data_IF_866856318049
#
_entry.id   IF_866856318049
#
_cell.length_a   1.000
_cell.length_b   1.000
_cell.length_c   1.000
_cell.angle_alpha   90.00
_cell.angle_beta   90.00
_cell.angle_gamma   90.00
#
_symmetry.space_group_name_H-M   'P 1'
#
loop_
_entity.id
_entity.type
_entity.pdbx_description
1 polymer ?
#
# COMPACT_ATOMS: atom_id res chain seq x y z
N UNK A 1 0.44 24.15 -12.21
CA UNK A 1 -0.96 23.68 -12.20
C UNK A 1 -0.72 22.59 -11.44
N UNK A 2 -0.78 23.05 -9.65
CA UNK A 2 -0.88 22.33 -8.59
C UNK A 2 -2.30 21.96 -8.11
N UNK A 3 -2.31 20.31 -8.63
CA UNK A 3 -3.28 19.62 -8.35
C UNK A 3 -3.49 19.23 -6.51
N UNK A 4 -3.70 19.72 -6.16
CA UNK A 4 -4.01 19.68 -4.52
C UNK A 4 -3.93 18.56 -4.17
N UNK A 5 -3.04 18.16 -3.46
CA UNK A 5 -2.49 16.99 -2.51
C UNK A 5 -3.70 16.36 -1.78
N UNK A 6 -4.50 17.13 -1.36
CA UNK A 6 -5.84 16.68 -1.03
C UNK A 6 -6.65 16.22 -1.70
N UNK A 7 -6.56 16.39 -3.24
CA UNK A 7 -7.62 15.88 -4.41
C UNK A 7 -7.29 14.23 -4.28
N UNK A 8 -6.55 13.34 -3.81
CA UNK A 8 -6.25 11.99 -4.22
C UNK A 8 -6.56 11.14 -3.16
N UNK A 9 -6.91 11.39 -2.23
CA UNK A 9 -7.15 10.48 -1.06
C UNK A 9 -8.72 10.01 -1.48
N UNK A 10 -9.51 10.48 -1.80
CA UNK A 10 -10.94 9.59 -2.65
C UNK A 10 -10.53 8.83 -3.14
N UNK A 11 -9.47 8.57 -3.92
CA UNK A 11 -9.06 7.13 -4.98
C UNK A 11 -8.80 5.32 -4.46
N UNK A 12 -8.96 5.91 -2.37
CA UNK A 12 -8.90 4.52 -1.62
C UNK A 12 -10.87 4.25 -1.07
N UNK A 13 -11.82 4.81 -2.00
CA UNK A 13 -13.54 4.40 -1.93
C UNK A 13 -13.25 3.10 -2.39
N UNK A 14 -14.09 2.54 -1.71
CA UNK A 14 -14.32 0.87 -2.20
C UNK A 14 -13.61 0.24 -2.42
N UNK A 15 -11.99 0.38 -2.17
CA UNK A 15 -10.92 -0.29 -2.28
C UNK A 15 -10.68 -0.96 -1.43
N UNK A 16 -10.51 -2.76 -1.49
CA UNK A 16 -9.51 -3.49 -0.28
C UNK A 16 -8.19 -3.69 -0.77
N UNK A 17 -7.43 -3.36 0.54
CA UNK A 17 -6.00 -3.34 0.75
C UNK A 17 -5.42 -4.31 1.64
N UNK A 18 -5.05 -5.55 0.74
CA UNK A 18 -4.16 -6.01 1.83
C UNK A 18 -2.56 -5.62 2.20
N UNK A 19 -2.27 -5.56 3.27
CA UNK A 19 -1.05 -5.42 4.18
C UNK A 19 -0.14 -7.03 4.78
N UNK A 20 0.68 -6.92 3.88
CA UNK A 20 1.74 -7.84 4.36
C UNK A 20 2.84 -7.63 5.14
N UNK A 21 3.36 -8.10 5.85
CA UNK A 21 3.94 -7.13 6.54
C UNK A 21 4.59 -8.44 7.81
N UNK A 22 6.11 -8.03 8.19
CA UNK A 22 6.28 -8.43 9.26
C UNK A 22 6.90 -8.08 10.86
N UNK A 23 5.48 -7.08 10.78
CA UNK A 23 5.75 -6.21 12.17
C UNK A 23 4.80 -5.21 12.55
N UNK A 24 5.14 -4.09 12.16
CA UNK A 24 4.11 -2.90 12.81
C UNK A 24 4.56 -1.48 11.87
N UNK A 25 3.87 -1.95 10.78
CA UNK A 25 3.92 -1.22 9.25
C UNK A 25 2.52 -0.50 9.23
N UNK A 26 1.29 -0.93 9.88
CA UNK A 26 0.26 -0.95 9.81
C UNK A 26 -0.37 -0.35 11.03
N UNK A 27 -0.14 1.18 11.47
CA UNK A 27 -0.44 1.91 12.90
C UNK A 27 -2.08 1.67 12.87
N UNK A 28 -2.67 1.67 14.28
CA UNK A 28 -4.34 2.37 14.30
C UNK A 28 -4.50 3.43 13.65
N UNK A 29 -3.55 4.68 13.65
CA UNK A 29 -3.98 5.66 13.02
C UNK A 29 -4.12 6.08 12.02
N UNK A 30 -2.80 4.74 11.35
CA UNK A 30 -3.44 5.08 9.65
C UNK A 30 -4.28 4.00 9.01
N UNK A 31 -4.88 2.93 9.45
CA UNK A 31 -6.01 2.47 9.79
C UNK A 31 -6.90 2.80 9.42
N UNK A 32 -7.18 3.58 11.17
CA UNK A 32 -8.20 4.41 11.06
C UNK A 32 -8.29 5.64 9.91
N UNK A 33 -7.34 6.02 9.58
CA UNK A 33 -7.16 7.43 8.36
C UNK A 33 -7.72 6.66 7.38
N UNK A 34 -7.25 5.41 6.71
CA UNK A 34 -7.83 4.60 5.52
C UNK A 34 -9.00 4.24 4.76
N UNK A 35 -9.68 4.05 6.25
CA UNK A 35 -11.07 3.10 6.77
C UNK A 35 -11.98 4.93 6.34
N UNK A 36 -11.48 5.61 6.94
CA UNK A 36 -12.72 7.34 6.85
C UNK A 36 -12.08 7.67 5.73
N UNK A 37 -11.32 7.58 4.75
CA UNK A 37 -11.41 7.51 3.16
C UNK A 37 -12.14 6.54 2.41
N UNK A 38 -12.79 5.71 3.22
CA UNK A 38 -13.47 4.35 2.58
C UNK A 38 -12.86 2.86 1.96
N UNK A 39 -11.72 2.86 2.47
CA UNK A 39 -10.94 1.91 1.66
C UNK A 39 -11.32 0.43 2.65
N UNK A 40 -11.44 -0.92 2.61
CA UNK A 40 -11.17 -1.96 3.38
C UNK A 40 -10.18 -2.33 3.86
N UNK A 41 -9.95 -2.54 4.74
CA UNK A 41 -8.41 -3.34 4.89
C UNK A 41 -8.11 -4.44 5.44
N UNK A 42 -7.33 -5.59 4.67
CA UNK A 42 -7.69 -6.80 4.80
C UNK A 42 -6.02 -6.91 5.34
N UNK A 43 -6.30 -8.04 6.34
CA UNK A 43 -5.13 -8.22 6.90
C UNK A 43 -4.99 -7.18 8.50
N UNK A 44 -3.45 -6.76 9.20
CA UNK A 44 -2.12 -7.16 8.16
C UNK A 44 -2.19 -9.16 8.40
N UNK A 45 -1.26 -9.53 7.17
CA UNK A 45 -0.86 -11.00 7.33
C UNK A 45 0.84 -11.10 7.60
N UNK A 46 1.09 -11.80 8.09
CA UNK A 46 2.80 -11.96 8.06
C UNK A 46 3.59 -13.31 8.12
N UNK A 47 2.69 -14.10 6.84
CA UNK A 47 3.06 -15.40 6.25
C UNK A 47 3.11 -14.88 4.42
N UNK A 48 3.63 -15.47 3.73
CA UNK A 48 3.83 -15.95 2.22
C UNK A 48 1.86 -16.43 2.20
N UNK A 49 2.14 -17.34 2.92
CA UNK A 49 0.56 -18.18 2.53
C UNK A 49 -0.44 -17.98 2.93
N UNK A 50 -0.61 -17.21 3.96
CA UNK A 50 -1.67 -16.32 4.29
C UNK A 50 -1.88 -15.10 3.34
N UNK A 51 -1.14 -14.79 3.21
CA UNK A 51 -1.30 -13.83 1.73
C UNK A 51 -1.44 -13.96 0.23
N UNK A 52 -0.86 -15.19 0.12
CA UNK A 52 -1.67 -16.02 -0.92
C UNK A 52 -3.14 -16.48 -1.06
N UNK A 53 -3.31 -16.99 0.47
CA UNK A 53 -4.86 -17.61 0.69
C UNK A 53 -5.61 -16.27 0.46
N UNK A 54 -5.61 -14.99 0.70
CA UNK A 54 -6.14 -13.83 0.70
C UNK A 54 -6.24 -13.20 -0.75
N UNK A 55 -5.71 -12.98 -1.64
CA UNK A 55 -5.35 -13.52 -3.32
C UNK A 55 -6.36 -14.40 -3.85
N UNK A 56 -6.42 -15.51 -3.25
CA UNK A 56 -7.34 -15.97 -3.79
C UNK A 56 -8.40 -16.29 -3.68
N UNK A 57 -8.66 -15.94 -2.28
CA UNK A 57 -10.36 -16.41 -1.81
C UNK A 57 -11.13 -14.66 -1.57
N UNK A 58 -10.40 -13.58 -1.84
CA UNK A 58 -11.10 -12.24 -1.54
C UNK A 58 -11.14 -11.18 -2.92
N UNK A 59 -11.79 -10.54 -3.16
CA UNK A 59 -11.24 -9.48 -3.80
C UNK A 59 -10.15 -8.39 -3.18
N UNK A 60 -8.91 -8.25 -3.74
CA UNK A 60 -7.91 -7.43 -3.48
C UNK A 60 -7.52 -6.42 -4.35
N UNK A 61 -7.78 -5.21 -4.36
CA UNK A 61 -7.96 -3.90 -5.13
C UNK A 61 -5.86 -3.54 -5.20
N UNK A 62 -5.46 -4.01 -3.96
CA UNK A 62 -4.05 -3.56 -3.77
C UNK A 62 -3.37 -3.83 -3.17
N UNK A 63 -1.95 -4.28 -3.04
CA UNK A 63 -1.49 -4.43 -1.90
C UNK A 63 -0.08 -3.67 -1.45
N UNK A 64 0.13 -3.84 0.29
CA UNK A 64 0.87 -2.87 0.72
C UNK A 64 2.25 -3.85 1.47
N UNK A 65 3.31 -3.92 0.83
CA UNK A 65 4.03 -4.82 1.60
C UNK A 65 5.58 -3.91 2.22
N UNK A 66 6.05 -4.31 3.50
CA UNK A 66 6.67 -3.87 4.27
C UNK A 66 7.84 -4.00 3.55
N UNK A 67 8.68 -3.40 3.51
CA UNK A 67 10.37 -3.12 3.01
C UNK A 67 11.31 -3.69 3.67
N UNK A 68 10.70 -4.15 5.00
CA UNK A 68 11.56 -5.36 6.43
C UNK A 68 11.46 -6.02 5.83
N UNK A 69 10.47 -7.33 5.19
CA UNK A 69 10.11 -8.62 4.67
C UNK A 69 11.50 -9.20 3.68
N UNK A 70 11.99 -10.27 4.70
CA UNK A 70 12.82 -11.19 3.58
C UNK A 70 12.54 -11.27 2.47
N UNK A 71 13.66 -11.31 1.57
CA UNK A 71 13.34 -11.61 -0.01
C UNK A 71 12.57 -13.26 -0.15
N UNK A 72 13.00 -14.12 0.67
CA UNK A 72 12.39 -15.17 0.67
C UNK A 72 10.79 -15.49 0.95
N UNK A 73 10.40 -14.52 1.77
CA UNK A 73 8.86 -14.34 1.66
C UNK A 73 8.09 -13.43 1.20
N UNK A 74 8.86 -12.32 0.39
CA UNK A 74 7.77 -11.58 -0.34
C UNK A 74 7.87 -11.65 -2.02
N UNK A 75 8.79 -12.26 -2.47
CA UNK A 75 8.93 -12.94 -3.43
C UNK A 75 8.18 -13.99 -4.63
N UNK A 76 7.81 -14.54 -3.78
CA UNK A 76 6.56 -15.48 -4.18
C UNK A 76 5.17 -14.66 -3.96
N UNK A 77 5.11 -13.91 -2.98
CA UNK A 77 3.91 -12.82 -3.24
C UNK A 77 4.03 -11.92 -4.47
N UNK A 78 4.72 -11.66 -4.86
CA UNK A 78 5.47 -10.62 -5.46
C UNK A 78 5.08 -11.21 -7.47
N UNK A 79 5.54 -12.80 -7.34
CA UNK A 79 4.99 -13.44 -8.79
C UNK A 79 3.96 -13.57 -8.67
N UNK A 80 2.53 -13.89 -7.73
CA UNK A 80 1.52 -14.15 -7.62
C UNK A 80 0.59 -12.77 -8.12
N UNK A 81 1.15 -11.63 -7.53
CA UNK A 81 0.31 -10.34 -7.17
C UNK A 81 0.89 -9.98 -9.40
N UNK A 82 1.68 -10.18 -9.44
CA UNK A 82 2.11 -9.68 -10.79
C UNK A 82 0.86 -10.42 -11.72
N UNK A 83 1.35 -12.19 -11.52
CA UNK A 83 0.07 -13.21 -12.51
C UNK A 83 -1.19 -12.71 -12.53
N UNK A 84 -1.80 -11.95 -11.28
CA UNK A 84 -3.46 -11.09 -11.11
C UNK A 84 -3.12 -10.01 -11.44
N UNK A 85 -2.19 -9.16 -11.83
CA UNK A 85 -2.15 -7.88 -12.83
C UNK A 85 -2.76 -6.78 -11.01
N UNK A 86 -2.13 -7.25 -9.57
CA UNK A 86 -2.70 -6.56 -8.77
C UNK A 86 -1.54 -5.58 -8.37
N UNK A 87 -1.94 -4.36 -8.00
CA UNK A 87 -1.08 -3.39 -7.89
C UNK A 87 -0.75 -3.25 -6.93
N UNK A 88 1.05 -3.43 -6.27
CA UNK A 88 1.40 -2.98 -5.16
C UNK A 88 2.68 -2.23 -4.96
N UNK A 89 2.74 -1.78 -3.67
CA UNK A 89 4.17 -1.20 -3.83
C UNK A 89 4.84 -1.14 -2.57
N UNK A 90 5.75 -1.11 -2.05
CA UNK A 90 6.85 -0.91 -0.94
C UNK A 90 6.39 0.28 -0.08
N UNK A 91 6.19 -0.27 1.10
CA UNK A 91 6.12 1.14 2.33
C UNK A 91 7.46 0.88 3.83
N UNK A 92 8.04 2.49 4.26
CA UNK A 92 7.95 2.62 5.39
C UNK A 92 6.87 2.51 6.46
N UNK A 93 6.92 2.18 7.80
CA UNK A 93 6.13 2.38 8.62
C UNK A 93 5.85 4.00 9.25
N UNK A 94 7.26 4.56 9.25
CA UNK A 94 7.08 6.05 9.46
C UNK A 94 8.54 6.56 7.89
N UNK A 95 8.75 8.06 8.33
CA UNK A 95 9.53 8.82 7.40
C UNK A 95 11.00 8.52 7.86
N UNK A 96 11.88 8.40 7.54
CA UNK A 96 13.44 8.01 7.70
C UNK A 96 13.95 9.66 7.81
N UNK A 97 14.95 9.36 8.78
CA UNK A 97 15.60 10.53 9.45
C UNK A 97 16.65 11.23 7.97
N UNK A 98 16.53 11.80 6.87
CA UNK A 98 17.38 11.94 5.88
C UNK A 98 18.40 13.15 5.77
N UNK A 99 18.55 14.05 6.85
CA UNK A 99 19.32 14.88 7.16
C UNK A 99 18.71 16.25 5.99
N UNK A 100 17.39 16.84 5.92
CA UNK A 100 17.03 17.39 4.95
C UNK A 100 16.56 17.02 3.49
N UNK A 101 17.08 15.85 3.20
CA UNK A 101 17.00 15.16 1.70
C UNK A 101 15.09 14.54 2.11
N UNK A 102 14.77 14.63 0.45
CA UNK A 102 13.34 14.26 0.48
C UNK A 102 13.49 13.06 -0.16
N UNK A 103 12.11 11.89 0.67
CA UNK A 103 12.21 10.48 0.39
C UNK A 103 11.74 10.34 -0.23
N UNK A 104 11.98 9.59 -1.29
CA UNK A 104 10.96 9.21 -2.54
C UNK A 104 10.08 8.08 -2.73
N UNK A 105 10.20 7.09 -1.54
CA UNK A 105 9.40 6.05 -1.70
C UNK A 105 8.02 6.56 -1.11
N UNK A 106 7.38 5.22 -0.43
CA UNK A 106 6.13 5.32 0.45
C UNK A 106 6.16 5.26 2.13
N UNK A 107 5.52 5.96 2.57
CA UNK A 107 5.58 6.14 4.00
C UNK A 107 3.80 5.51 4.38
N UNK A 108 3.77 4.38 5.17
CA UNK A 108 2.06 4.55 5.52
C UNK A 108 1.88 4.90 6.75
N UNK A 109 1.68 6.44 6.52
CA UNK A 109 1.16 7.13 7.61
C UNK A 109 -0.29 7.36 7.56
N UNK A 110 -0.83 8.27 8.77
CA UNK A 110 -2.18 9.06 8.49
C UNK A 110 -1.49 10.20 8.17
N UNK A 111 -0.08 10.48 7.56
CA UNK A 111 -0.43 12.09 7.43
C UNK A 111 -1.24 12.18 5.67
N UNK A 112 -2.02 12.93 5.49
CA UNK A 112 -2.69 13.26 4.02
C UNK A 112 -1.71 12.89 2.52
N UNK A 113 -0.62 14.02 2.82
CA UNK A 113 0.31 13.89 1.86
C UNK A 113 1.06 12.18 1.57
N UNK A 114 1.33 11.60 2.68
CA UNK A 114 1.58 9.99 2.10
C UNK A 114 0.45 9.39 1.92
N UNK A 115 -0.54 9.25 2.02
CA UNK A 115 -1.78 8.49 1.41
C UNK A 115 -2.21 9.36 0.31
N UNK A 116 -1.75 10.49 -0.07
CA UNK A 116 -2.29 10.83 -1.67
C UNK A 116 -1.07 10.39 -2.39
N UNK A 117 -0.31 10.25 -1.69
CA UNK A 117 1.14 9.21 -2.62
C UNK A 117 0.76 8.04 -2.86
N UNK A 118 0.49 7.19 -1.82
CA UNK A 118 0.45 6.09 -1.81
C UNK A 118 -1.19 5.82 -2.83
N UNK A 119 -2.14 6.68 -2.83
CA UNK A 119 -3.61 6.43 -3.57
C UNK A 119 -3.21 6.53 -5.01
N UNK A 120 -2.23 8.03 -5.37
CA UNK A 120 -1.74 7.88 -6.76
C UNK A 120 -0.76 6.89 -7.27
N UNK A 121 -0.42 6.00 -6.59
CA UNK A 121 0.76 4.65 -7.52
C UNK A 121 -0.13 4.03 -7.44
N UNK A 122 -1.22 3.47 -6.45
CA UNK A 122 -1.70 2.23 -6.41
C UNK A 122 -2.96 2.66 -7.90
N UNK A 123 -3.78 3.74 -7.40
CA UNK A 123 -4.85 3.73 -7.95
C UNK A 123 -5.03 4.57 -8.94
N UNK A 124 -3.87 5.66 -9.35
CA UNK A 124 -3.85 6.68 -10.49
C UNK A 124 -4.09 6.34 -11.68
N UNK A 125 -5.07 6.80 -12.43
CA UNK A 125 -4.73 6.25 -14.26
C UNK A 125 -3.43 6.49 -14.70
N UNK A 126 -2.91 5.22 -14.60
CA UNK A 126 -2.05 4.81 -15.55
C UNK A 126 -2.20 4.96 -16.96
N UNK A 127 -2.02 6.95 -17.78
CA UNK A 127 -1.39 6.55 -19.16
C UNK A 127 -0.48 6.13 -19.52
N UNK A 128 -0.57 4.31 -19.12
CA UNK A 128 0.82 3.65 -20.42
C UNK A 128 -0.18 3.43 -21.52
N UNK A 129 0.35 4.51 -22.39
CA UNK A 129 0.73 3.96 -23.51
C UNK A 129 1.32 3.09 -24.25
N UNK A 130 -0.14 1.85 -25.04
CA UNK A 130 0.61 0.87 -25.87
C UNK A 130 1.83 1.22 -26.44
#
# INVERSE_FOLDING_TARGET
MVHSKLGTSHLFRDKKILIFEDGFLLTEEAKTKLMALGASILGPVDTPENTLSFLVSETVDAVILDVALEPEAVLPVISALEAYHIPFIFALAAHPSLDGRRFAGFVLSAMDDDLATIATALFGRSHLVH
#
